data_IF_956172911425
#
_entry.id   IF_956172911425
#
_cell.length_a   1.000
_cell.length_b   1.000
_cell.length_c   1.000
_cell.angle_alpha   90.00
_cell.angle_beta   90.00
_cell.angle_gamma   90.00
#
_symmetry.space_group_name_H-M   'P 1'
#
loop_
_entity.id
_entity.type
_entity.pdbx_description
1 polymer ?
#
# COMPACT_ATOMS: atom_id res chain seq x y z
N UNK A 1 -32.63 51.14 5.55
CA UNK A 1 -32.87 50.26 5.51
C UNK A 1 -32.16 49.48 4.30
N UNK A 2 -31.03 48.63 4.17
CA UNK A 2 -30.37 48.08 3.46
C UNK A 2 -31.13 46.94 2.99
N UNK A 3 -30.97 46.45 1.34
CA UNK A 3 -32.09 45.37 1.04
C UNK A 3 -30.30 44.29 1.50
N UNK A 4 -31.15 43.35 1.89
CA UNK A 4 -30.01 41.97 2.62
C UNK A 4 -30.44 41.10 1.23
N UNK A 5 -29.38 41.55 0.70
CA UNK A 5 -28.99 40.20 -0.50
C UNK A 5 -28.34 39.12 -0.03
N UNK A 6 -28.28 37.95 -0.93
CA UNK A 6 -27.34 36.90 -0.28
C UNK A 6 -25.74 36.93 -0.39
N UNK A 7 -25.21 37.64 -0.48
CA UNK A 7 -23.47 38.36 -0.73
C UNK A 7 -23.47 39.04 0.86
N UNK A 8 -24.49 39.75 1.12
CA UNK A 8 -24.45 40.58 2.92
C UNK A 8 -25.07 39.35 3.68
N UNK A 9 -26.13 38.77 3.62
CA UNK A 9 -26.42 37.46 4.18
C UNK A 9 -25.06 37.01 5.04
N UNK A 10 -23.99 36.22 3.78
CA UNK A 10 -23.07 35.89 3.93
C UNK A 10 -21.82 35.77 4.22
N UNK A 11 -21.34 37.48 4.40
CA UNK A 11 -20.73 37.99 5.04
C UNK A 11 -21.30 38.22 6.39
N UNK A 12 -22.71 38.76 6.99
CA UNK A 12 -22.81 38.82 8.05
C UNK A 12 -22.82 37.36 8.66
N UNK A 13 -23.26 35.98 8.40
CA UNK A 13 -23.39 34.71 8.77
C UNK A 13 -22.11 34.44 9.18
N UNK A 14 -20.83 34.62 8.35
CA UNK A 14 -19.55 34.15 8.46
C UNK A 14 -19.06 34.68 9.82
N UNK A 15 -19.38 36.14 9.97
CA UNK A 15 -18.62 37.23 10.98
C UNK A 15 -19.35 36.55 12.40
N UNK A 16 -20.91 35.56 12.29
CA UNK A 16 -21.24 35.69 13.57
C UNK A 16 -20.89 34.06 13.99
N UNK A 17 -20.19 33.35 13.25
CA UNK A 17 -20.00 32.24 13.39
C UNK A 17 -18.76 32.12 13.71
N UNK A 18 -17.23 33.26 13.72
CA UNK A 18 -16.47 33.02 13.80
C UNK A 18 -16.33 33.67 15.45
N UNK A 19 -17.32 34.65 15.71
CA UNK A 19 -17.46 34.80 16.92
C UNK A 19 -18.05 34.29 18.30
N UNK A 20 -18.81 33.33 17.88
CA UNK A 20 -19.07 32.51 18.53
C UNK A 20 -18.54 30.82 19.32
N UNK A 21 -17.72 30.60 18.02
CA UNK A 21 -17.20 29.70 18.03
C UNK A 21 -15.66 30.62 18.68
N UNK A 22 -15.50 30.87 20.27
CA UNK A 22 -13.90 30.84 20.34
C UNK A 22 -13.03 30.19 19.80
N UNK A 23 -12.87 30.63 18.52
CA UNK A 23 -11.36 30.11 17.58
C UNK A 23 -10.20 30.31 18.64
N UNK A 24 -9.81 29.94 19.38
CA UNK A 24 -8.70 29.71 19.84
C UNK A 24 -7.96 28.79 18.45
N UNK A 25 -6.81 29.75 18.20
CA UNK A 25 -5.88 29.21 17.21
C UNK A 25 -4.94 27.87 17.33
N UNK A 26 -5.70 27.02 18.77
CA UNK A 26 -5.09 25.74 18.91
C UNK A 26 -4.70 24.86 17.73
N UNK A 27 -3.86 25.00 17.29
CA UNK A 27 -3.48 23.74 16.30
C UNK A 27 -4.47 22.84 16.04
N UNK A 28 -4.92 22.82 15.32
CA UNK A 28 -5.65 21.48 14.60
C UNK A 28 -4.72 20.33 15.03
N UNK A 29 -5.04 19.29 16.00
CA UNK A 29 -4.25 18.30 16.20
C UNK A 29 -4.77 17.19 15.39
N UNK A 30 -4.96 17.43 14.20
CA UNK A 30 -5.58 16.85 13.25
C UNK A 30 -4.28 16.02 12.36
N UNK A 31 -3.22 16.59 12.06
CA UNK A 31 -1.64 16.07 11.92
C UNK A 31 -1.13 14.88 12.21
N UNK A 32 -1.44 13.68 11.82
CA UNK A 32 -0.59 12.60 12.75
C UNK A 32 0.50 13.09 13.12
N UNK A 33 1.09 12.60 14.10
CA UNK A 33 2.36 12.99 14.55
C UNK A 33 3.49 11.83 13.30
N UNK A 34 4.04 12.46 12.92
CA UNK A 34 5.36 11.44 12.29
C UNK A 34 5.51 10.49 12.80
N UNK A 35 5.34 9.53 13.08
CA UNK A 35 5.88 8.20 13.97
C UNK A 35 7.11 8.15 13.08
N UNK A 36 7.43 8.16 12.35
CA UNK A 36 8.83 7.44 11.55
C UNK A 36 10.16 7.68 11.62
N UNK A 37 11.04 7.27 12.32
CA UNK A 37 12.65 7.12 12.29
C UNK A 37 13.05 7.77 11.49
N UNK A 38 14.14 8.74 11.64
CA UNK A 38 15.19 8.75 10.66
C UNK A 38 15.53 8.10 9.96
N UNK A 39 16.00 7.17 11.00
CA UNK A 39 16.90 5.79 10.61
C UNK A 39 15.95 4.62 10.24
N UNK A 40 15.03 5.19 9.64
CA UNK A 40 13.80 4.23 8.95
C UNK A 40 14.33 3.68 7.49
N UNK A 41 13.92 2.00 7.50
CA UNK A 41 14.37 1.43 6.51
C UNK A 41 14.07 1.41 5.14
N UNK A 42 14.74 1.21 4.40
CA UNK A 42 13.90 1.51 2.88
C UNK A 42 14.47 0.09 2.17
N UNK A 43 13.50 0.25 0.87
CA UNK A 43 13.86 -0.89 -0.42
C UNK A 43 13.75 -0.11 -1.89
N UNK A 44 15.38 -0.22 -2.02
CA UNK A 44 15.61 -0.01 -3.65
C UNK A 44 15.31 -1.52 -4.13
N UNK A 45 14.73 -1.16 -5.38
CA UNK A 45 14.95 -2.35 -6.24
C UNK A 45 15.29 -1.46 -7.61
N UNK A 46 16.78 -1.48 -8.16
CA UNK A 46 17.41 -0.90 -9.48
C UNK A 46 16.86 -1.75 -10.35
N UNK A 47 16.00 -0.78 -11.61
CA UNK A 47 15.55 -1.95 -12.72
C UNK A 47 15.94 -1.73 -13.59
N UNK A 48 17.49 -1.22 -13.58
CA UNK A 48 18.32 -0.83 -14.56
C UNK A 48 19.30 -2.25 -14.38
N UNK A 49 19.54 -2.87 -13.63
CA UNK A 49 20.42 -4.05 -12.81
C UNK A 49 19.76 -4.98 -13.00
N UNK A 50 18.23 -5.39 -12.69
CA UNK A 50 17.71 -6.43 -12.61
C UNK A 50 17.06 -6.93 -13.62
N UNK A 51 17.90 -8.43 -14.01
CA UNK A 51 18.01 -9.10 -15.18
C UNK A 51 16.09 -10.19 -15.17
N UNK A 52 15.19 -9.99 -14.39
CA UNK A 52 14.10 -10.79 -14.05
C UNK A 52 14.61 -11.86 -13.78
N UNK A 53 15.21 -12.42 -13.25
CA UNK A 53 15.84 -13.68 -12.61
C UNK A 53 14.40 -14.39 -11.92
N UNK A 54 14.07 -13.61 -11.11
CA UNK A 54 12.42 -14.38 -10.29
C UNK A 54 13.67 -14.67 -8.57
N UNK A 55 14.43 -14.80 -8.63
CA UNK A 55 14.72 -15.64 -7.55
C UNK A 55 14.25 -14.60 -6.27
N UNK A 56 14.20 -13.44 -6.20
CA UNK A 56 13.60 -12.36 -5.20
C UNK A 56 12.24 -13.13 -4.81
N UNK A 57 11.41 -13.83 -5.77
CA UNK A 57 10.15 -14.17 -5.93
C UNK A 57 10.26 -16.17 -5.02
N UNK A 58 10.95 -16.73 -5.06
CA UNK A 58 11.29 -17.89 -5.36
C UNK A 58 11.67 -17.99 -3.45
N UNK A 59 12.62 -16.68 -3.36
CA UNK A 59 13.20 -16.77 -1.43
C UNK A 59 12.18 -16.38 -0.66
N UNK A 60 11.37 -15.43 -1.24
CA UNK A 60 10.32 -14.91 -0.50
C UNK A 60 9.64 -15.83 -0.39
N UNK A 61 8.79 -16.59 -1.33
CA UNK A 61 8.22 -17.56 -0.95
C UNK A 61 8.82 -18.56 0.42
N UNK A 62 9.80 -19.25 0.17
CA UNK A 62 10.46 -19.69 1.18
C UNK A 62 10.80 -19.64 2.38
N UNK A 63 11.27 -18.05 2.55
CA UNK A 63 10.87 -17.43 3.85
C UNK A 63 9.58 -17.30 4.87
N UNK A 64 8.77 -17.08 4.11
CA UNK A 64 7.09 -16.97 4.76
C UNK A 64 6.67 -18.55 4.51
N UNK A 65 7.36 -19.83 4.39
CA UNK A 65 6.74 -20.51 4.02
C UNK A 65 5.63 -21.29 3.15
N UNK A 66 5.64 -20.50 2.46
CA UNK A 66 4.65 -20.82 1.01
C UNK A 66 5.44 -21.28 -0.02
N UNK A 67 4.41 -22.05 -0.71
CA UNK A 67 4.74 -23.08 -2.03
C UNK A 67 5.59 -22.48 -2.82
N UNK A 68 7.15 -22.72 -2.59
CA UNK A 68 8.36 -21.98 -3.57
C UNK A 68 8.14 -23.02 -4.62
N UNK A 69 8.36 -24.05 -4.47
CA UNK A 69 8.59 -25.16 -5.93
C UNK A 69 10.16 -25.31 -5.98
N UNK A 70 10.88 -26.01 -6.98
CA UNK A 70 12.18 -25.88 -7.94
C UNK A 70 12.67 -24.62 -7.99
N UNK A 71 13.57 -24.46 -7.48
CA UNK A 71 14.37 -22.90 -8.08
C UNK A 71 14.19 -22.66 -9.41
N UNK A 72 14.59 -23.84 -10.21
CA UNK A 72 14.69 -23.98 -11.34
C UNK A 72 13.63 -23.53 -12.13
N UNK A 73 12.12 -23.71 -11.70
CA UNK A 73 11.39 -23.60 -12.41
C UNK A 73 10.76 -21.95 -12.57
N UNK A 74 11.68 -20.89 -12.07
CA UNK A 74 11.63 -19.70 -11.93
C UNK A 74 12.32 -18.87 -13.03
N UNK A 75 13.31 -19.96 -14.07
CA UNK A 75 13.65 -19.63 -15.06
C UNK A 75 12.76 -19.86 -16.07
N UNK A 76 11.86 -19.89 -16.14
CA UNK A 76 10.70 -20.26 -16.79
C UNK A 76 9.89 -18.47 -17.17
N UNK A 77 9.98 -17.99 -18.39
CA UNK A 77 9.82 -16.69 -18.70
C UNK A 77 8.20 -16.61 -19.09
N UNK A 78 7.53 -17.20 -19.97
CA UNK A 78 6.36 -17.64 -19.74
C UNK A 78 5.70 -16.78 -18.93
N UNK A 79 5.93 -16.88 -17.81
CA UNK A 79 5.03 -16.06 -16.77
C UNK A 79 5.22 -14.39 -17.01
N UNK A 80 6.22 -13.66 -17.97
CA UNK A 80 6.08 -12.52 -18.44
C UNK A 80 5.18 -12.52 -19.71
N UNK A 81 3.96 -13.10 -20.07
CA UNK A 81 3.43 -13.04 -21.62
C UNK A 81 2.14 -12.49 -20.79
N UNK A 82 2.24 -12.38 -19.59
CA UNK A 82 0.79 -11.87 -18.23
C UNK A 82 1.16 -10.67 -17.40
N UNK A 83 0.83 -9.58 -17.28
CA UNK A 83 1.13 -8.96 -15.85
C UNK A 83 0.46 -9.72 -14.85
N UNK A 84 1.01 -10.26 -13.71
CA UNK A 84 1.00 -10.99 -12.50
C UNK A 84 0.81 -9.55 -11.44
N UNK A 85 0.24 -9.87 -10.06
CA UNK A 85 -0.29 -9.33 -9.24
C UNK A 85 0.48 -10.36 -8.07
N UNK A 86 0.70 -9.41 -6.57
CA UNK A 86 1.03 -10.56 -5.58
C UNK A 86 -0.27 -11.38 -5.51
N UNK A 87 -0.34 -12.20 -4.80
CA UNK A 87 -1.06 -13.57 -4.27
C UNK A 87 -1.41 -13.31 -2.88
N UNK A 88 -1.98 -14.33 -2.58
CA UNK A 88 -1.90 -14.91 -1.05
C UNK A 88 -0.93 -15.61 -0.70
N UNK A 89 -0.23 -16.12 -2.02
CA UNK A 89 0.48 -17.43 -2.13
C UNK A 89 2.01 -16.89 -3.07
N UNK A 90 1.87 -15.49 -3.19
CA UNK A 90 3.05 -15.10 -3.93
C UNK A 90 3.30 -12.98 -3.22
N UNK A 91 3.76 -13.19 -2.37
CA UNK A 91 3.95 -11.61 -1.84
C UNK A 91 4.70 -10.35 -2.94
N UNK A 92 5.56 -11.16 -3.57
CA UNK A 92 6.22 -10.35 -4.44
C UNK A 92 6.34 -11.43 -5.97
N UNK A 93 6.19 -10.35 -6.57
CA UNK A 93 5.95 -11.16 -8.43
C UNK A 93 7.30 -10.25 -9.19
N UNK A 94 7.68 -10.85 -10.11
CA UNK A 94 8.42 -9.49 -11.85
C UNK A 94 7.66 -9.94 -12.22
N UNK A 95 6.98 -8.39 -12.86
CA UNK A 95 6.88 -8.45 -14.25
C UNK A 95 8.20 -7.75 -15.69
N UNK A 96 7.69 -8.28 -16.25
CA UNK A 96 8.67 -7.63 -17.59
C UNK A 96 7.75 -6.65 -18.44
N UNK A 97 8.25 -5.65 -19.09
CA UNK A 97 7.82 -4.41 -19.86
C UNK A 97 9.01 -4.08 -21.12
N UNK A 98 8.22 -3.90 -22.22
CA UNK A 98 9.00 -3.68 -23.33
C UNK A 98 9.13 -2.45 -23.17
N UNK A 99 11.00 -2.38 -23.73
CA UNK A 99 11.54 -0.97 -23.83
C UNK A 99 11.56 -0.15 -25.12
N UNK A 100 10.31 0.93 -25.81
CA UNK A 100 10.46 0.98 -26.80
C UNK A 100 11.71 2.33 -27.18
N UNK A 101 12.39 2.43 -26.60
CA UNK A 101 13.88 3.09 -26.97
C UNK A 101 15.03 1.57 -27.00
N UNK A 102 14.56 0.70 -26.41
CA UNK A 102 15.89 -0.31 -26.59
C UNK A 102 15.14 -2.11 -26.77
N UNK A 103 14.49 -1.99 -28.31
CA UNK A 103 13.48 -3.10 -28.41
C UNK A 103 14.03 -4.38 -28.18
N UNK A 104 15.43 -4.73 -27.90
CA UNK A 104 15.82 -6.10 -27.15
C UNK A 104 16.38 -6.14 -26.14
N UNK A 105 15.72 -5.49 -24.94
CA UNK A 105 16.30 -5.04 -23.42
C UNK A 105 14.89 -4.32 -23.25
N UNK A 106 14.19 -5.53 -22.58
CA UNK A 106 12.84 -5.17 -21.89
C UNK A 106 13.16 -4.61 -20.18
N UNK A 107 12.45 -3.89 -19.57
CA UNK A 107 12.55 -4.00 -18.12
C UNK A 107 11.38 -4.23 -16.82
N UNK A 108 12.53 -5.24 -16.12
CA UNK A 108 11.73 -5.59 -15.28
C UNK A 108 11.71 -5.42 -14.15
N UNK A 109 10.41 -5.32 -13.70
CA UNK A 109 9.90 -4.48 -12.54
C UNK A 109 9.33 -5.79 -11.40
N UNK A 110 10.21 -5.41 -9.94
CA UNK A 110 9.29 -6.53 -8.82
C UNK A 110 8.12 -5.39 -8.25
N UNK A 111 7.20 -6.29 -8.20
CA UNK A 111 5.94 -5.65 -7.47
C UNK A 111 5.83 -6.15 -6.02
N UNK A 112 5.89 -5.74 -4.85
CA UNK A 112 5.62 -5.89 -4.05
C UNK A 112 4.86 -4.73 -3.27
N UNK A 113 4.80 -4.86 -1.55
CA UNK A 113 4.35 -3.42 -0.98
C UNK A 113 5.37 -2.85 -0.74
N UNK A 114 4.90 -1.52 -1.23
CA UNK A 114 5.50 -0.06 -1.23
C UNK A 114 5.80 0.50 0.12
N UNK A 115 5.53 -0.50 1.50
CA UNK A 115 5.00 -0.14 3.01
C UNK A 115 5.24 1.97 3.35
N UNK A 116 3.98 2.12 2.19
CA UNK A 116 4.58 3.75 2.29
C UNK A 116 4.51 4.54 3.46
N UNK A 117 5.13 5.74 3.23
CA UNK A 117 5.11 6.47 4.53
C UNK A 117 3.57 7.15 5.20
N UNK A 118 2.66 7.45 4.40
CA UNK A 118 1.05 7.42 4.45
C UNK A 118 0.26 6.23 3.80
N UNK A 119 -0.34 5.10 4.37
CA UNK A 119 -0.75 3.87 3.81
C UNK A 119 -1.78 4.21 3.83
N UNK A 120 -2.41 4.05 2.53
CA UNK A 120 -3.92 4.26 2.47
C UNK A 120 -4.81 2.71 3.31
N UNK A 121 -4.31 1.48 3.16
CA UNK A 121 -4.49 0.83 3.45
C UNK A 121 -4.49 0.77 5.48
N UNK A 122 -3.84 1.25 5.99
CA UNK A 122 -3.71 1.71 7.26
C UNK A 122 -5.43 2.84 7.59
N UNK A 123 -5.41 3.43 6.99
CA UNK A 123 -6.67 4.90 7.01
C UNK A 123 -8.04 3.82 6.81
N UNK A 124 -7.80 2.97 6.26
CA UNK A 124 -8.91 2.16 5.49
C UNK A 124 -9.60 1.50 6.38
N UNK A 125 -8.57 0.61 7.25
CA UNK A 125 -8.82 -0.54 8.51
C UNK A 125 -9.94 0.14 9.39
N UNK A 126 -11.33 -0.55 9.05
CA UNK A 126 -12.23 0.07 10.20
C UNK A 126 -11.73 -0.60 11.08
N UNK A 127 -10.84 -1.31 11.46
CA UNK A 127 -11.08 -2.24 13.07
C UNK A 127 -9.66 -1.71 13.34
N UNK A 128 -8.34 -0.82 13.01
CA UNK A 128 -7.22 -0.91 13.27
C UNK A 128 -6.50 -2.40 13.26
N UNK A 129 -6.69 -2.87 12.65
CA UNK A 129 -5.71 -3.91 12.52
C UNK A 129 -3.93 -3.99 11.57
N UNK A 130 -4.40 -2.94 10.81
CA UNK A 130 -2.99 -2.16 10.14
C UNK A 130 -2.56 -1.14 10.88
N UNK A 131 -1.16 -1.42 11.11
CA UNK A 131 -0.05 -0.27 11.67
C UNK A 131 0.83 0.37 10.59
N UNK A 132 1.53 1.56 10.79
CA UNK A 132 2.56 2.01 10.07
C UNK A 132 3.66 1.89 11.30
N UNK A 133 4.61 1.43 11.32
CA UNK A 133 5.97 1.27 12.14
C UNK A 133 6.80 2.26 12.41
N UNK A 134 7.25 2.68 13.46
CA UNK A 134 8.44 3.44 13.35
C UNK A 134 9.66 3.43 12.14
N UNK A 135 10.16 1.96 12.31
CA UNK A 135 11.03 1.69 11.46
C UNK A 135 10.61 1.58 9.76
N UNK A 136 9.43 2.08 9.62
CA UNK A 136 8.70 2.36 8.08
C UNK A 136 8.08 1.00 7.57
N UNK A 137 8.16 0.01 8.43
CA UNK A 137 6.77 -1.05 8.13
C UNK A 137 5.72 -1.27 8.49
N UNK A 138 4.87 -1.45 7.35
CA UNK A 138 3.04 -1.60 7.55
C UNK A 138 3.04 -3.03 7.78
N UNK A 139 2.82 -3.38 8.43
CA UNK A 139 2.35 -4.37 9.15
C UNK A 139 0.58 -5.04 9.11
N UNK A 140 0.47 -6.14 9.89
CA UNK A 140 -1.23 -6.21 10.34
C UNK A 140 -1.11 -7.51 11.59
N UNK A 141 -1.98 -7.25 12.07
CA UNK A 141 -2.64 -8.27 13.22
C UNK A 141 -3.74 -9.06 12.62
N UNK A 142 -3.24 -10.06 12.74
CA UNK A 142 -4.64 -10.95 12.33
C UNK A 142 -5.48 -11.26 12.52
N UNK A 143 -5.17 -11.12 14.15
CA UNK A 143 -6.48 -11.73 14.96
C UNK A 143 -7.38 -10.26 14.96
N UNK A 144 -7.04 -9.18 14.74
CA UNK A 144 -7.96 -7.51 14.67
C UNK A 144 -8.83 -7.61 13.26
N UNK A 145 -8.20 -8.79 12.32
CA UNK A 145 -8.40 -8.50 10.85
C UNK A 145 -9.92 -8.88 10.78
N UNK A 146 -10.81 -8.47 10.35
CA UNK A 146 -12.30 -9.39 10.37
C UNK A 146 -12.61 -9.73 8.66
N UNK A 147 -11.61 -9.71 8.06
CA UNK A 147 -11.57 -9.50 6.62
C UNK A 147 -12.52 -8.74 5.73
N UNK A 148 -12.85 -7.66 5.84
CA UNK A 148 -13.41 -6.58 4.96
C UNK A 148 -12.91 -6.28 4.13
N UNK A 149 -11.96 -6.58 3.51
CA UNK A 149 -11.31 -6.12 2.24
C UNK A 149 -10.90 -4.90 1.86
N UNK A 150 -11.04 -4.03 2.35
CA UNK A 150 -11.52 -2.52 2.04
C UNK A 150 -9.44 -2.18 2.12
N UNK A 151 -8.60 -2.94 2.62
CA UNK A 151 -7.50 -2.50 2.14
C UNK A 151 -6.92 -3.40 0.96
N UNK A 152 -7.69 -3.52 0.46
CA UNK A 152 -7.47 -4.30 -0.75
C UNK A 152 -7.80 -3.09 -2.23
N UNK A 153 -8.92 -2.63 -1.87
CA UNK A 153 -9.36 -1.56 -2.49
C UNK A 153 -8.97 -0.42 -2.37
N UNK A 154 -8.53 -0.38 -1.25
CA UNK A 154 -7.43 1.23 -0.63
C UNK A 154 -6.11 1.47 -1.34
N UNK A 155 -5.34 0.15 -1.47
CA UNK A 155 -3.85 0.04 -1.65
C UNK A 155 -4.00 0.75 -3.69
N UNK A 156 -3.31 2.08 -3.38
CA UNK A 156 -3.28 2.01 -5.05
C UNK A 156 -2.15 1.08 -5.80
N UNK A 157 -1.22 0.23 -5.25
CA UNK A 157 -0.72 -0.43 -5.74
C UNK A 157 -1.33 -1.99 -5.33
N UNK A 158 -2.61 -2.19 -4.76
CA UNK A 158 -3.51 -3.67 -5.13
C UNK A 158 -2.71 -4.36 -4.54
N UNK A 159 -1.97 -4.23 -3.69
CA UNK A 159 -1.06 -5.35 -2.85
C UNK A 159 -1.84 -6.20 -1.90
N UNK A 160 -2.01 -5.95 -1.15
CA UNK A 160 -2.75 -6.89 0.16
C UNK A 160 -3.87 -7.40 -0.82
N UNK A 161 -3.72 -8.98 -0.63
CA UNK A 161 -4.84 -10.15 -1.03
C UNK A 161 -5.62 -10.81 0.12
N UNK A 162 -6.73 -11.20 -0.27
CA UNK A 162 -7.07 -12.60 0.88
C UNK A 162 -7.19 -13.41 0.27
N UNK A 163 -7.07 -14.37 1.24
CA UNK A 163 -7.11 -15.82 1.04
C UNK A 163 -8.21 -16.81 0.69
N UNK A 164 -9.16 -16.74 -0.44
CA UNK A 164 -10.30 -17.20 -0.72
C UNK A 164 -10.01 -18.74 -0.37
N UNK A 165 -9.64 -19.58 -0.70
CA UNK A 165 -9.23 -20.91 -0.37
C UNK A 165 -8.93 -21.33 0.90
N UNK A 166 -9.43 -20.72 1.89
CA UNK A 166 -9.02 -21.08 3.36
C UNK A 166 -11.20 -21.06 3.65
N UNK A 167 -11.78 -21.83 4.23
CA UNK A 167 -13.01 -21.67 4.76
C UNK A 167 -13.28 -20.77 6.03
N UNK A 168 -12.29 -21.59 6.72
CA UNK A 168 -12.49 -21.50 8.20
C UNK A 168 -11.57 -20.21 8.88
N UNK A 169 -10.50 -19.87 8.60
CA UNK A 169 -9.68 -19.27 7.84
C UNK A 169 -8.74 -18.21 7.84
N UNK A 170 -9.31 -17.68 6.71
CA UNK A 170 -8.81 -16.53 5.49
C UNK A 170 -8.09 -15.22 6.10
N UNK A 171 -6.85 -15.24 5.86
CA UNK A 171 -6.41 -14.11 6.56
C UNK A 171 -5.78 -13.16 4.87
N UNK A 172 -5.51 -12.15 5.73
CA UNK A 172 -4.85 -11.38 4.57
C UNK A 172 -3.80 -11.30 3.98
N UNK A 173 -3.26 -11.29 3.25
CA UNK A 173 -1.64 -11.50 3.03
C UNK A 173 -0.59 -10.11 1.95
N UNK A 174 0.29 -9.97 2.41
CA UNK A 174 0.84 -9.13 1.55
C UNK A 174 2.49 -9.41 1.91
N UNK A 175 3.76 -8.71 1.48
CA UNK A 175 5.05 -8.26 2.04
C UNK A 175 4.93 -7.44 3.34
N UNK A 176 5.29 -8.23 4.11
CA UNK A 176 5.25 -7.53 5.96
C UNK A 176 6.95 -7.05 6.48
#
# INVERSE_FOLDING_TARGET
>A
MEKQNRRNFLKSAGLLTATIAGVSTNQTKAAPENILSEDRMGILVDTTTCIGCRNCEWACKEAHNLPAGELDSYEDKSVFKQMRRPSSSALTVVNQYENEKQINNPVNVKVQCMHCDHPACVSACIVGAFTKKENGSVVWDTDKCIGCRYCMVACPFQVPTFEYDKALDPEIRKCD
#
